data_IF_421066641975
#
_entry.id   IF_421066641975
#
_cell.length_a   1.000
_cell.length_b   1.000
_cell.length_c   1.000
_cell.angle_alpha   90.00
_cell.angle_beta   90.00
_cell.angle_gamma   90.00
#
_symmetry.space_group_name_H-M   'P 1'
#
loop_
_entity.id
_entity.type
_entity.pdbx_description
1 polymer ?
#
# COMPACT_ATOMS: atom_id res chain seq x y z
N UNK A 1 7.53 68.14 11.93
CA UNK A 1 7.71 68.00 13.51
C UNK A 1 6.83 67.39 14.06
N UNK A 2 7.26 66.23 14.61
CA UNK A 2 6.15 64.90 15.21
C UNK A 2 6.54 63.74 14.37
N UNK A 3 7.01 62.67 15.01
CA UNK A 3 6.94 61.78 16.62
C UNK A 3 7.70 60.44 16.47
N UNK A 4 8.24 59.85 16.90
CA UNK A 4 8.84 58.94 17.70
C UNK A 4 8.20 57.96 17.61
N UNK A 5 8.49 56.87 16.73
CA UNK A 5 8.04 55.35 17.61
C UNK A 5 8.91 54.24 17.82
N UNK A 6 9.56 53.66 18.84
CA UNK A 6 10.71 53.09 18.70
C UNK A 6 9.74 51.65 19.06
N UNK A 7 10.49 50.83 18.07
CA UNK A 7 10.54 49.31 18.27
C UNK A 7 10.93 48.32 20.04
N UNK A 8 9.77 48.05 20.37
CA UNK A 8 9.89 47.32 21.71
C UNK A 8 9.65 45.98 21.44
N UNK A 9 11.13 45.20 21.47
CA UNK A 9 11.30 43.92 20.92
C UNK A 9 11.28 43.31 22.50
N UNK A 10 10.58 42.59 23.05
CA UNK A 10 9.98 41.80 23.99
C UNK A 10 10.83 40.62 24.48
N UNK A 11 11.31 40.05 25.33
CA UNK A 11 12.23 38.79 25.11
C UNK A 11 11.20 37.59 25.08
N UNK A 12 12.35 36.56 24.20
CA UNK A 12 11.69 35.30 24.13
C UNK A 12 11.55 35.08 25.58
N UNK A 13 10.23 33.86 25.52
CA UNK A 13 9.60 32.84 26.52
C UNK A 13 10.09 31.65 26.22
N UNK A 14 11.01 30.93 26.65
CA UNK A 14 11.29 29.53 26.65
C UNK A 14 9.97 28.73 27.28
N UNK A 15 9.52 28.09 26.53
CA UNK A 15 8.93 26.93 26.76
C UNK A 15 9.14 25.69 27.05
N UNK A 16 9.78 25.46 28.38
CA UNK A 16 10.07 23.98 28.93
C UNK A 16 9.04 23.13 29.42
N UNK A 17 8.79 22.29 27.95
CA UNK A 17 7.89 21.04 28.85
C UNK A 17 8.85 19.97 29.38
N UNK A 18 8.57 20.22 30.99
CA UNK A 18 8.61 19.16 31.56
C UNK A 18 7.61 17.88 32.09
N UNK A 19 7.08 17.12 30.96
CA UNK A 19 6.50 16.04 30.94
C UNK A 19 6.97 14.85 31.80
N UNK A 20 7.52 14.61 33.41
CA UNK A 20 7.21 13.95 33.71
C UNK A 20 6.31 13.43 34.31
N UNK A 21 6.03 12.06 33.71
CA UNK A 21 5.14 10.71 33.79
C UNK A 21 5.20 10.49 35.24
N UNK A 22 3.99 10.49 35.55
CA UNK A 22 3.46 9.82 37.05
C UNK A 22 3.50 8.74 36.92
N UNK A 23 3.51 8.02 38.40
CA UNK A 23 3.31 6.53 38.78
C UNK A 23 2.12 5.85 37.89
N UNK A 24 1.55 6.63 37.67
CA UNK A 24 0.29 5.91 36.46
C UNK A 24 0.78 5.47 35.03
N UNK A 25 1.72 6.54 34.95
CA UNK A 25 1.84 6.00 33.38
C UNK A 25 2.63 4.89 33.11
N UNK A 26 3.89 4.61 33.70
CA UNK A 26 4.56 3.49 34.27
C UNK A 26 3.85 1.89 34.76
N UNK A 27 2.53 2.20 35.41
CA UNK A 27 1.07 0.78 35.21
C UNK A 27 1.15 0.51 34.07
N UNK A 28 0.46 1.78 33.05
CA UNK A 28 0.03 1.50 32.09
C UNK A 28 0.83 1.14 30.62
N UNK A 29 2.04 1.15 30.84
CA UNK A 29 3.00 0.87 29.74
C UNK A 29 3.61 -0.95 29.67
N UNK A 30 3.47 -1.01 31.62
CA UNK A 30 4.10 -2.25 31.95
C UNK A 30 3.19 -3.43 32.08
N UNK A 31 2.22 -2.49 31.72
CA UNK A 31 0.50 -3.94 31.57
C UNK A 31 0.25 -3.86 30.06
N UNK A 32 0.63 -3.02 29.00
CA UNK A 32 0.99 -3.05 27.94
C UNK A 32 1.95 -4.09 27.24
N UNK A 33 3.76 -4.14 27.95
CA UNK A 33 4.45 -4.84 28.27
C UNK A 33 4.21 -6.26 28.33
N UNK A 34 3.78 -6.44 29.74
CA UNK A 34 3.33 -7.97 30.03
C UNK A 34 2.31 -8.54 29.56
N UNK A 35 1.18 -7.88 28.82
CA UNK A 35 0.45 -8.72 27.89
C UNK A 35 0.90 -8.81 26.42
N UNK A 36 2.01 -7.97 25.93
CA UNK A 36 2.85 -8.41 24.86
C UNK A 36 4.07 -9.60 24.74
N UNK A 37 4.17 -10.00 26.04
CA UNK A 37 4.42 -11.16 26.55
C UNK A 37 3.89 -12.22 26.78
N UNK A 38 2.71 -11.99 27.25
CA UNK A 38 2.05 -13.42 27.74
C UNK A 38 1.44 -13.99 26.18
N UNK A 39 1.27 -12.96 24.92
CA UNK A 39 0.78 -13.62 23.51
C UNK A 39 2.04 -14.42 23.29
N UNK A 40 2.98 -14.77 23.63
CA UNK A 40 3.75 -15.69 23.03
C UNK A 40 3.44 -17.29 22.66
N UNK A 41 2.12 -17.71 23.20
CA UNK A 41 1.13 -18.73 22.58
C UNK A 41 0.71 -18.50 20.95
N UNK A 42 1.51 -19.43 19.94
CA UNK A 42 1.60 -18.97 18.83
C UNK A 42 1.32 -17.64 18.04
N UNK A 43 1.65 -17.17 17.52
CA UNK A 43 1.05 -16.18 16.52
C UNK A 43 1.23 -16.03 15.30
N UNK A 44 -0.06 -16.19 14.55
CA UNK A 44 -0.23 -15.84 13.30
C UNK A 44 0.39 -14.80 12.59
N UNK A 45 0.99 -13.76 13.27
CA UNK A 45 1.97 -12.56 12.91
C UNK A 45 3.34 -13.00 12.54
N UNK A 46 3.78 -14.05 13.35
CA UNK A 46 5.48 -14.44 12.93
C UNK A 46 5.41 -15.46 11.78
N UNK A 47 4.23 -15.90 11.96
CA UNK A 47 3.91 -16.99 10.61
C UNK A 47 3.68 -15.93 9.01
N UNK A 48 3.21 -14.88 9.72
CA UNK A 48 2.76 -14.12 8.15
C UNK A 48 3.90 -13.13 7.66
N UNK A 49 4.88 -12.77 8.45
CA UNK A 49 6.05 -11.96 8.41
C UNK A 49 7.01 -12.99 7.87
N UNK A 50 7.80 -14.62 8.09
CA UNK A 50 7.84 -15.61 7.58
C UNK A 50 7.28 -15.97 6.27
N UNK A 51 5.85 -15.87 6.26
CA UNK A 51 5.35 -16.13 4.37
C UNK A 51 5.79 -14.77 3.51
N UNK A 52 5.95 -13.61 4.25
CA UNK A 52 6.55 -12.43 3.77
C UNK A 52 7.88 -12.38 3.10
N UNK A 53 8.55 -12.88 4.23
CA UNK A 53 9.76 -13.26 3.85
C UNK A 53 10.08 -14.01 2.84
N UNK A 54 9.46 -15.54 2.85
CA UNK A 54 9.68 -16.41 1.71
C UNK A 54 9.33 -15.86 0.61
N UNK A 55 8.14 -15.34 0.51
CA UNK A 55 7.67 -14.45 -0.98
C UNK A 55 8.57 -13.17 -1.59
N UNK A 56 9.84 -12.83 -0.18
CA UNK A 56 10.71 -11.90 -0.75
C UNK A 56 11.47 -12.62 -2.59
N UNK A 57 11.46 -13.84 -2.18
CA UNK A 57 12.56 -14.37 -3.58
C UNK A 57 11.71 -15.16 -4.67
N UNK A 58 10.49 -15.53 -4.65
CA UNK A 58 9.52 -15.61 -5.56
C UNK A 58 9.00 -14.35 -6.10
N UNK A 59 9.23 -15.07 -7.53
CA UNK A 59 8.95 -14.36 -8.76
C UNK A 59 6.99 -14.54 -8.88
N UNK A 60 6.47 -12.93 -9.10
CA UNK A 60 4.86 -12.97 -9.86
C UNK A 60 4.96 -14.02 -11.41
N UNK A 61 3.61 -14.87 -11.32
CA UNK A 61 3.78 -15.33 -12.48
C UNK A 61 2.37 -15.63 -12.82
N UNK A 62 2.24 -15.94 -14.05
CA UNK A 62 0.26 -15.84 -14.17
C UNK A 62 -0.09 -17.40 -14.59
N UNK A 63 -0.47 -18.14 -13.99
CA UNK A 63 -1.24 -19.31 -14.93
C UNK A 63 -2.88 -18.55 -15.36
N UNK A 64 -3.55 -19.49 -15.49
CA UNK A 64 -5.03 -19.46 -15.43
C UNK A 64 -5.48 -18.92 -14.37
N UNK A 65 -6.81 -18.07 -14.27
CA UNK A 65 -7.69 -17.18 -12.83
C UNK A 65 -8.66 -18.37 -12.52
N UNK A 66 -8.67 -18.50 -11.51
CA UNK A 66 -9.77 -19.38 -10.89
C UNK A 66 -10.18 -18.17 -9.99
N UNK A 67 -11.36 -18.71 -9.81
CA UNK A 67 -12.21 -18.05 -8.21
C UNK A 67 -11.55 -19.43 -6.87
N UNK A 68 -11.13 -18.63 -6.07
CA UNK A 68 -10.75 -19.37 -5.24
C UNK A 68 -11.53 -19.99 -4.61
N UNK A 69 -11.65 -21.38 -4.00
CA UNK A 69 -13.10 -22.07 -3.05
C UNK A 69 -13.58 -21.21 -1.93
N UNK A 70 -12.72 -20.27 -1.29
CA UNK A 70 -13.32 -19.16 -0.08
C UNK A 70 -13.80 -18.06 -0.88
N UNK A 71 -14.01 -17.74 -2.17
CA UNK A 71 -14.40 -16.51 -2.86
C UNK A 71 -16.15 -16.60 -2.55
N UNK A 72 -16.97 -15.41 -2.13
CA UNK A 72 -18.02 -15.05 -1.94
C UNK A 72 -18.46 -13.80 -2.64
N UNK A 73 -19.47 -14.51 -3.40
CA UNK A 73 -20.36 -13.46 -4.33
C UNK A 73 -20.78 -11.76 -3.49
N UNK A 74 -21.27 -12.49 -2.66
CA UNK A 74 -22.10 -11.61 -1.51
C UNK A 74 -21.25 -10.51 -0.80
N UNK A 75 -19.84 -11.18 -0.22
CA UNK A 75 -18.83 -10.30 0.12
C UNK A 75 -18.29 -9.35 -0.92
N UNK A 76 -18.16 -9.01 -1.95
CA UNK A 76 -17.51 -8.69 -3.51
C UNK A 76 -18.65 -7.33 -3.58
N UNK A 77 -19.90 -8.25 -3.78
CA UNK A 77 -21.23 -7.44 -3.95
C UNK A 77 -21.00 -6.75 -2.87
N UNK A 78 -21.08 -6.46 -1.54
CA UNK A 78 -21.20 -5.52 -0.87
C UNK A 78 -20.01 -4.98 -0.46
N UNK A 79 -18.56 -5.35 -0.57
CA UNK A 79 -17.25 -4.42 -1.25
C UNK A 79 -17.82 -3.46 -2.07
N UNK A 80 -17.95 -3.76 -3.46
CA UNK A 80 -18.23 -2.88 -4.27
C UNK A 80 -19.37 -1.94 -4.07
N UNK A 81 -20.36 -2.35 -3.07
CA UNK A 81 -21.53 -1.03 -2.84
C UNK A 81 -20.82 -0.18 -1.50
N UNK A 82 -20.20 -0.80 -0.82
CA UNK A 82 -19.39 0.18 0.16
C UNK A 82 -18.02 1.35 -0.78
N UNK A 83 -17.19 0.93 -2.11
CA UNK A 83 -16.73 1.74 -2.29
C UNK A 83 -17.82 2.90 -3.22
N UNK A 84 -19.03 2.27 -3.81
CA UNK A 84 -20.03 3.45 -4.43
C UNK A 84 -20.16 4.05 -3.59
N UNK A 85 -20.41 4.03 -2.05
CA UNK A 85 -20.67 4.66 -1.10
C UNK A 85 -19.59 5.77 -0.52
N UNK A 86 -18.08 5.09 -0.61
CA UNK A 86 -16.87 5.84 0.14
C UNK A 86 -16.07 6.02 -1.49
N UNK A 87 -16.27 6.30 -2.25
CA UNK A 87 -15.34 6.47 -3.66
C UNK A 87 -14.16 7.36 -3.36
N UNK A 88 -14.64 8.46 -3.04
CA UNK A 88 -12.89 9.45 -2.81
C UNK A 88 -12.38 9.33 -1.85
N UNK A 89 -12.85 8.52 -0.10
CA UNK A 89 -12.13 8.38 0.33
C UNK A 89 -10.98 7.44 0.39
N UNK A 90 -12.07 5.99 -0.51
CA UNK A 90 -11.33 5.22 -1.01
C UNK A 90 -9.77 5.48 -1.83
N UNK A 91 -10.44 6.35 -2.91
CA UNK A 91 -9.43 6.88 -4.01
C UNK A 91 -8.30 7.70 -3.42
N UNK A 92 -8.22 8.43 -2.27
CA UNK A 92 -7.08 9.55 -1.45
C UNK A 92 -6.76 8.33 -0.67
N UNK A 93 -7.29 6.91 0.00
CA UNK A 93 -6.44 6.13 0.51
C UNK A 93 -5.02 5.21 -0.71
N UNK A 94 -5.89 4.99 -1.63
CA UNK A 94 -5.37 4.29 -2.55
C UNK A 94 -4.01 5.15 -3.07
N UNK A 95 -3.84 6.15 -3.64
CA UNK A 95 -3.02 7.56 -3.57
C UNK A 95 -2.30 7.52 -2.50
N UNK A 96 -2.64 7.69 -1.31
CA UNK A 96 -1.69 7.87 0.07
C UNK A 96 -0.73 6.10 0.13
N UNK A 97 -1.61 5.19 -0.52
CA UNK A 97 -0.97 3.88 -0.47
C UNK A 97 0.44 3.55 -1.91
N UNK A 98 0.24 3.77 -2.36
CA UNK A 98 1.06 3.89 -3.95
C UNK A 98 2.04 5.30 -3.54
N UNK A 99 1.68 6.40 -2.49
CA UNK A 99 3.23 7.26 -2.34
C UNK A 99 3.85 6.23 -1.50
N UNK A 100 3.49 5.58 -0.46
CA UNK A 100 3.98 4.35 0.55
C UNK A 100 5.12 3.08 -0.25
N UNK A 101 4.29 2.67 -0.67
CA UNK A 101 5.05 1.87 -1.35
C UNK A 101 5.60 1.93 -2.41
N UNK A 102 6.38 3.35 -3.23
CA UNK A 102 7.37 3.83 -4.41
C UNK A 102 8.55 3.85 -2.76
N UNK A 103 8.25 4.34 -1.89
CA UNK A 103 9.64 4.14 -0.79
C UNK A 103 10.50 2.82 -0.62
N UNK A 104 9.27 1.75 -1.07
CA UNK A 104 10.07 0.26 -0.93
C UNK A 104 10.97 -0.10 -2.15
N UNK A 105 11.91 -0.19 -1.70
CA UNK A 105 12.99 -0.31 -2.97
C UNK A 105 13.61 -1.06 -3.70
N UNK A 106 12.50 -2.53 -3.76
CA UNK A 106 12.28 -3.66 -5.04
C UNK A 106 11.30 -3.11 -5.73
N UNK A 107 10.35 -2.22 -5.09
CA UNK A 107 8.96 -1.66 -6.02
C UNK A 107 9.78 -0.47 -6.51
N UNK A 108 10.25 0.30 -6.05
CA UNK A 108 10.84 1.23 -6.67
C UNK A 108 11.78 1.46 -8.02
N UNK A 109 12.60 0.03 -7.80
CA UNK A 109 13.45 -0.11 -9.05
C UNK A 109 12.61 -0.89 -9.79
N UNK A 110 12.05 -1.38 -9.99
CA UNK A 110 10.96 -1.88 -10.93
C UNK A 110 10.35 -0.68 -11.80
N UNK A 111 9.55 0.26 -10.92
CA UNK A 111 9.39 1.78 -11.28
C UNK A 111 9.94 2.05 -12.08
N UNK A 112 11.40 2.77 -11.83
CA UNK A 112 12.34 3.06 -13.20
C UNK A 112 12.36 2.49 -14.05
N UNK A 113 12.56 0.84 -13.92
CA UNK A 113 13.29 0.15 -14.83
C UNK A 113 12.12 -0.30 -16.25
N UNK A 114 11.43 0.05 -15.66
CA UNK A 114 9.97 0.25 -16.84
C UNK A 114 9.96 1.43 -17.49
N UNK A 115 10.41 2.60 -17.43
CA UNK A 115 10.44 3.78 -17.36
C UNK A 115 9.00 4.81 -18.34
N UNK A 116 7.98 4.09 -17.64
CA UNK A 116 6.34 4.15 -17.57
C UNK A 116 6.20 5.67 -16.76
N UNK A 117 7.32 6.00 -16.24
CA UNK A 117 6.36 7.18 -15.51
C UNK A 117 7.78 8.47 -15.20
N UNK A 118 8.54 8.89 -16.42
CA UNK A 118 9.63 9.28 -16.78
C UNK A 118 9.33 10.92 -16.75
N UNK A 119 8.11 10.74 -17.18
CA UNK A 119 7.43 11.98 -18.09
C UNK A 119 6.66 12.19 -17.58
N UNK A 120 5.73 13.80 -17.67
CA UNK A 120 4.27 13.38 -17.18
C UNK A 120 3.38 13.05 -17.75
N UNK A 121 3.47 12.98 -18.91
CA UNK A 121 2.55 12.30 -20.28
C UNK A 121 2.27 10.73 -19.80
N UNK A 122 3.78 10.30 -19.64
CA UNK A 122 3.50 8.63 -19.39
C UNK A 122 3.10 8.56 -18.09
N UNK A 123 3.84 8.73 -16.90
CA UNK A 123 3.33 8.77 -16.01
C UNK A 123 1.55 8.89 -15.74
N UNK A 124 0.99 10.23 -16.25
CA UNK A 124 -0.25 10.34 -16.51
C UNK A 124 -1.24 9.52 -17.39
N UNK A 125 -0.85 8.38 -18.04
CA UNK A 125 -1.50 7.67 -18.92
C UNK A 125 -1.46 6.37 -17.58
N UNK A 126 0.21 5.94 -17.40
CA UNK A 126 -0.20 4.56 -16.50
C UNK A 126 -1.14 4.87 -14.78
N UNK A 127 -1.07 6.13 -14.56
CA UNK A 127 -1.76 6.59 -13.33
C UNK A 127 -3.46 6.46 -13.88
N UNK A 128 -3.81 6.94 -14.46
CA UNK A 128 -5.41 6.77 -15.50
C UNK A 128 -5.18 5.26 -15.53
N UNK A 129 -4.75 4.68 -16.00
CA UNK A 129 -5.21 3.55 -16.43
C UNK A 129 -5.11 2.17 -15.14
N UNK A 130 -4.22 3.06 -13.98
CA UNK A 130 -4.52 2.30 -12.53
C UNK A 130 -5.79 2.67 -12.33
N UNK A 131 -5.97 3.66 -12.43
CA UNK A 131 -7.57 3.78 -12.31
C UNK A 131 -8.75 3.34 -12.86
N UNK A 132 -8.62 3.27 -14.10
CA UNK A 132 -9.36 2.14 -14.76
C UNK A 132 -9.28 1.05 -14.33
N UNK A 133 -8.61 0.33 -14.15
CA UNK A 133 -8.13 -1.14 -13.76
C UNK A 133 -9.01 -1.07 -12.36
N UNK A 134 -9.38 -0.10 -11.64
CA UNK A 134 -9.58 -0.51 -9.76
C UNK A 134 -11.13 -0.12 -10.31
N UNK A 135 -11.33 0.80 -11.08
CA UNK A 135 -12.85 0.89 -11.25
C UNK A 135 -13.66 -0.01 -11.95
N UNK A 136 -12.89 -0.76 -12.97
CA UNK A 136 -13.43 -2.18 -13.49
C UNK A 136 -13.51 -3.21 -12.32
N UNK A 137 -12.46 -3.40 -11.55
CA UNK A 137 -12.80 -4.43 -10.10
C UNK A 137 -14.22 -4.08 -9.24
N UNK A 138 -14.23 -2.71 -9.01
CA UNK A 138 -15.86 -1.86 -8.45
C UNK A 138 -16.64 -2.36 -8.70
N UNK A 139 -16.47 -1.97 -10.20
CA UNK A 139 -17.65 -1.36 -10.71
C UNK A 139 -18.55 -2.68 -11.50
N UNK A 140 -17.49 -3.75 -11.74
CA UNK A 140 -18.16 -5.02 -12.95
C UNK A 140 -18.00 -6.65 -12.16
N UNK A 141 -18.94 -7.14 -12.73
CA UNK A 141 -19.02 -8.73 -11.64
C UNK A 141 -17.83 -9.53 -11.95
N UNK A 142 -17.45 -10.65 -11.27
CA UNK A 142 -15.76 -11.27 -11.24
C UNK A 142 -16.28 -12.33 -11.97
N UNK A 143 -16.84 -12.37 -13.33
CA UNK A 143 -17.07 -13.56 -13.70
C UNK A 143 -16.09 -13.66 -15.05
N UNK A 144 -15.99 -14.83 -15.79
CA UNK A 144 -14.58 -14.99 -16.78
C UNK A 144 -15.19 -14.02 -17.70
N UNK A 145 -16.24 -13.93 -18.41
CA UNK A 145 -16.73 -12.88 -19.57
C UNK A 145 -16.59 -11.21 -19.29
N UNK A 146 -16.03 -10.84 -18.07
CA UNK A 146 -16.61 -9.25 -17.38
C UNK A 146 -15.13 -8.54 -17.69
N UNK A 147 -15.83 -7.38 -17.74
CA UNK A 147 -14.24 -6.30 -17.78
C UNK A 147 -13.28 -5.95 -16.56
N UNK A 148 -14.01 -6.93 -15.49
CA UNK A 148 -13.09 -6.99 -14.08
C UNK A 148 -12.14 -8.19 -14.36
N UNK A 149 -12.00 -9.24 -15.30
CA UNK A 149 -11.56 -10.29 -15.43
C UNK A 149 -10.85 -10.05 -16.16
N UNK A 150 -11.40 -9.47 -17.69
CA UNK A 150 -10.32 -9.64 -17.97
C UNK A 150 -9.24 -8.71 -17.68
N UNK A 151 -9.75 -7.33 -17.04
CA UNK A 151 -8.77 -6.05 -16.22
C UNK A 151 -7.87 -7.02 -15.28
N UNK A 152 -8.16 -7.65 -14.51
CA UNK A 152 -7.15 -8.56 -13.71
C UNK A 152 -6.05 -9.91 -14.21
N UNK A 153 -6.36 -10.13 -15.34
CA UNK A 153 -5.96 -10.95 -16.29
C UNK A 153 -4.80 -10.33 -16.86
N UNK A 154 -4.79 -8.82 -17.59
CA UNK A 154 -4.30 -8.01 -17.87
C UNK A 154 -2.95 -7.34 -16.89
N UNK A 155 -3.70 -7.19 -16.01
CA UNK A 155 -2.66 -6.62 -14.98
C UNK A 155 -2.07 -7.84 -14.11
N UNK A 156 -2.15 -9.09 -13.99
CA UNK A 156 -1.36 -10.00 -13.79
C UNK A 156 -0.71 -10.50 -14.92
N UNK A 157 -0.67 -10.40 -16.29
CA UNK A 157 0.17 -10.94 -17.07
C UNK A 157 1.35 -9.44 -17.26
N UNK A 158 0.86 -8.24 -17.16
CA UNK A 158 1.69 -7.47 -17.17
C UNK A 158 2.22 -7.46 -16.08
N UNK A 159 2.62 -7.74 -15.20
CA UNK A 159 3.77 -7.37 -14.13
C UNK A 159 4.18 -8.86 -14.24
N UNK A 160 3.82 -10.33 -14.05
CA UNK A 160 4.44 -11.04 -14.85
C UNK A 160 5.61 -10.98 -16.07
N UNK A 161 5.09 -10.53 -16.95
CA UNK A 161 5.87 -9.69 -18.29
C UNK A 161 7.06 -8.75 -17.68
N UNK A 162 6.76 -7.72 -17.61
CA UNK A 162 7.99 -6.99 -16.74
C UNK A 162 8.59 -7.53 -15.61
N UNK A 163 8.34 -8.49 -14.53
CA UNK A 163 9.27 -9.56 -13.48
C UNK A 163 10.14 -10.18 -14.48
N UNK A 164 9.79 -10.73 -15.37
CA UNK A 164 10.92 -11.55 -16.93
C UNK A 164 11.57 -10.55 -17.33
N UNK A 165 11.13 -9.56 -17.88
CA UNK A 165 11.67 -8.66 -18.61
C UNK A 165 13.07 -7.78 -17.62
N UNK A 166 12.34 -7.65 -16.31
CA UNK A 166 13.57 -7.03 -15.57
C UNK A 166 14.47 -7.79 -14.89
N UNK A 167 14.28 -8.87 -15.33
CA UNK A 167 15.03 -10.49 -14.25
C UNK A 167 15.63 -10.66 -15.77
N UNK A 168 15.79 -10.59 -17.04
CA UNK A 168 16.79 -10.81 -17.72
C UNK A 168 17.51 -9.77 -17.96
N UNK A 169 17.68 -8.48 -17.88
CA UNK A 169 18.29 -7.12 -17.50
C UNK A 169 19.51 -7.02 -16.77
N UNK A 170 18.87 -7.48 -15.29
CA UNK A 170 19.88 -7.67 -14.28
C UNK A 170 19.05 -8.85 -13.28
N UNK A 171 19.85 -10.22 -13.23
CA UNK A 171 19.46 -11.13 -12.47
C UNK A 171 18.88 -10.97 -11.00
N UNK A 172 17.99 -11.82 -10.62
CA UNK A 172 17.57 -11.03 -9.36
C UNK A 172 16.35 -9.45 -9.34
N UNK A 173 16.10 -8.89 -10.14
CA UNK A 173 15.29 -7.67 -10.17
C UNK A 173 14.41 -8.66 -10.69
N UNK A 174 13.62 -8.67 -9.95
CA UNK A 174 11.80 -9.56 -10.02
C UNK A 174 10.82 -8.50 -9.35
N UNK A 175 9.45 -8.87 -9.95
CA UNK A 175 8.44 -8.27 -8.80
C UNK A 175 8.19 -9.28 -8.26
N UNK A 176 8.81 -9.30 -6.58
CA UNK A 176 8.27 -10.63 -6.26
C UNK A 176 7.11 -10.45 -5.73
N UNK A 177 6.34 -11.69 -4.80
CA UNK A 177 5.21 -12.22 -4.35
C UNK A 177 5.06 -11.17 -2.63
N UNK A 178 5.95 -10.84 -2.18
CA UNK A 178 5.98 -9.99 -1.17
C UNK A 178 6.00 -8.18 -1.90
N UNK A 179 6.06 -8.15 -3.12
CA UNK A 179 6.10 -6.86 -3.57
C UNK A 179 4.51 -6.97 -3.69
N UNK A 180 3.96 -7.75 -4.42
CA UNK A 180 2.33 -7.83 -4.51
C UNK A 180 1.90 -7.37 -3.47
N UNK A 181 2.37 -8.04 -2.15
CA UNK A 181 1.25 -8.32 -0.95
C UNK A 181 1.15 -6.77 -0.56
N UNK A 182 2.38 -6.16 -0.44
CA UNK A 182 2.57 -4.61 0.11
C UNK A 182 1.89 -4.15 -0.83
N UNK A 183 1.97 -4.24 -2.65
CA UNK A 183 1.22 -3.37 -3.15
C UNK A 183 -0.49 -3.39 -3.42
N UNK A 184 -0.85 -5.16 -2.66
CA UNK A 184 -2.35 -4.70 -2.74
C UNK A 184 -2.45 -4.28 -1.20
N UNK A 185 -1.73 -4.27 -0.31
CA UNK A 185 -2.05 -3.64 1.25
C UNK A 185 -2.12 -2.06 0.96
N UNK A 186 -1.60 -1.55 0.09
CA UNK A 186 -1.30 -0.09 -0.04
C UNK A 186 -2.50 0.08 -0.27
N UNK A 187 -3.34 -0.88 -1.44
CA UNK A 187 -4.61 -0.67 -2.03
C UNK A 187 -5.52 -0.66 -1.71
N UNK A 188 -5.67 -1.35 -0.76
CA UNK A 188 -7.10 -2.27 -0.12
C UNK A 188 -7.11 -2.10 1.32
N UNK A 189 -5.74 -1.44 2.31
CA UNK A 189 -5.88 -1.92 3.25
C UNK A 189 -5.90 -3.33 3.98
#
# INVERSE_FOLDING_TARGET
MGATETSDVGPASTYRSSTRLGPLGALSLRLVVANLTNLAGNRPEASYLETLQQGANISVDYGDIELPEWYDDGKIKRAQEYFRRNFYAMFIGKLCGLLAIITVPSILRVLVHTNQSSEPRTAYRRYVATIMHTLEWYFEDFVPTSRAWKSISFVRKTHAGVSRQASSVRPGMIISQRDMAITQFGFIG
#
